data_IF_944005900845
#
_entry.id   IF_944005900845
#
_cell.length_a   1.000
_cell.length_b   1.000
_cell.length_c   1.000
_cell.angle_alpha   90.00
_cell.angle_beta   90.00
_cell.angle_gamma   90.00
#
_symmetry.space_group_name_H-M   'P 1'
#
loop_
_entity.id
_entity.type
_entity.pdbx_description
1 polymer ?
#
# COMPACT_ATOMS: atom_id res chain seq x y z
N UNK A 1 12.66 -5.15 -13.67
CA UNK A 1 11.74 -5.38 -14.56
C UNK A 1 12.09 -6.78 -15.19
N UNK A 2 12.17 -8.23 -14.86
CA UNK A 2 12.32 -9.39 -15.52
C UNK A 2 11.63 -9.49 -16.81
N UNK A 3 12.01 -9.64 -17.75
CA UNK A 3 11.41 -9.94 -18.99
C UNK A 3 9.96 -10.88 -19.01
N UNK A 4 9.47 -11.73 -17.80
CA UNK A 4 8.19 -12.00 -17.81
C UNK A 4 7.15 -11.73 -17.53
N UNK A 5 7.29 -10.28 -17.13
CA UNK A 5 5.50 -9.57 -17.09
C UNK A 5 5.14 -9.60 -18.27
N UNK A 6 4.15 -9.60 -18.05
CA UNK A 6 2.67 -9.76 -19.07
C UNK A 6 3.04 -8.22 -20.22
N UNK A 7 3.37 -8.52 -21.58
CA UNK A 7 3.84 -7.06 -22.30
C UNK A 7 1.99 -6.48 -22.55
N UNK A 8 1.00 -6.64 -21.87
CA UNK A 8 -0.34 -6.24 -21.96
C UNK A 8 -0.82 -5.40 -20.70
N UNK A 9 -0.10 -5.44 -19.73
CA UNK A 9 0.32 -4.70 -18.92
C UNK A 9 0.52 -3.02 -19.14
N UNK A 10 2.01 -3.46 -19.62
CA UNK A 10 2.74 -2.22 -20.46
C UNK A 10 2.54 -1.38 -20.95
N UNK A 11 1.78 -1.92 -22.23
CA UNK A 11 1.37 -1.31 -23.45
C UNK A 11 0.35 -0.60 -22.73
N UNK A 12 -0.19 -0.45 -22.12
CA UNK A 12 -1.63 0.67 -21.49
C UNK A 12 -0.93 0.87 -20.28
N UNK A 13 -0.43 0.92 -19.74
CA UNK A 13 0.23 1.56 -18.61
C UNK A 13 0.26 2.62 -18.56
N UNK A 14 1.41 3.74 -19.51
CA UNK A 14 1.83 5.05 -19.79
C UNK A 14 0.73 5.54 -20.27
N UNK A 15 -0.71 5.23 -20.99
CA UNK A 15 -2.02 5.67 -21.74
C UNK A 15 -2.33 6.43 -20.58
N UNK A 16 -2.64 5.05 -19.71
CA UNK A 16 -3.59 5.04 -18.46
C UNK A 16 -3.09 6.12 -17.53
N UNK A 17 -1.50 6.11 -17.26
CA UNK A 17 -1.02 7.04 -16.31
C UNK A 17 -1.13 8.72 -16.92
N UNK A 18 -0.95 8.76 -18.30
CA UNK A 18 -0.93 9.95 -18.57
C UNK A 18 -2.19 10.73 -18.38
N UNK A 19 -3.56 9.55 -18.74
CA UNK A 19 -4.73 10.33 -18.32
C UNK A 19 -5.12 10.50 -17.04
N UNK A 20 -4.45 9.72 -15.95
CA UNK A 20 -4.73 9.88 -14.56
C UNK A 20 -4.27 11.30 -14.07
N UNK A 21 -2.68 11.61 -14.90
CA UNK A 21 -2.18 12.44 -13.99
C UNK A 21 -2.19 13.69 -15.05
N UNK A 22 -3.00 13.61 -16.14
CA UNK A 22 -3.09 14.69 -17.15
C UNK A 22 -1.89 15.15 -17.72
N UNK A 23 -0.48 14.48 -18.00
CA UNK A 23 0.38 13.99 -18.23
C UNK A 23 0.45 13.61 -20.10
N UNK A 24 1.45 13.58 -20.76
CA UNK A 24 1.57 13.44 -22.40
C UNK A 24 2.83 12.83 -22.40
N UNK A 25 3.74 12.36 -21.70
CA UNK A 25 4.98 11.63 -21.83
C UNK A 25 5.39 10.89 -20.16
N UNK A 26 5.88 9.85 -20.42
CA UNK A 26 6.79 9.19 -19.55
C UNK A 26 7.51 9.82 -18.43
N UNK A 27 7.99 10.39 -19.45
CA UNK A 27 8.94 11.53 -18.72
C UNK A 27 8.22 12.18 -17.34
N UNK A 28 7.07 13.15 -17.97
CA UNK A 28 6.09 14.05 -17.48
C UNK A 28 5.49 12.38 -16.02
N UNK A 29 4.95 11.50 -15.89
CA UNK A 29 4.38 11.06 -15.32
C UNK A 29 5.48 10.58 -14.16
N UNK A 30 7.02 10.51 -14.48
CA UNK A 30 7.86 10.55 -13.50
C UNK A 30 8.03 11.30 -12.62
N UNK A 31 8.15 12.86 -12.64
CA UNK A 31 8.22 14.31 -12.61
C UNK A 31 6.99 14.50 -11.51
N UNK A 32 5.71 13.59 -11.96
CA UNK A 32 4.77 13.85 -11.23
C UNK A 32 4.64 12.74 -9.86
N UNK A 33 5.48 11.72 -10.29
CA UNK A 33 5.05 10.49 -9.27
C UNK A 33 6.73 10.69 -8.43
N UNK A 34 7.98 11.45 -8.80
CA UNK A 34 8.37 11.87 -7.78
C UNK A 34 8.16 12.65 -6.77
N UNK A 35 7.08 13.72 -6.82
CA UNK A 35 6.94 14.60 -5.98
C UNK A 35 5.52 13.40 -4.96
N UNK A 36 4.95 12.15 -5.48
CA UNK A 36 3.99 11.46 -4.53
C UNK A 36 5.12 10.89 -3.54
N UNK A 37 5.51 10.88 -2.57
CA UNK A 37 6.46 10.16 -1.71
C UNK A 37 5.77 10.61 -0.23
N UNK A 38 5.90 9.56 0.90
CA UNK A 38 5.55 9.94 2.31
C UNK A 38 6.88 10.14 3.15
N UNK A 39 7.87 10.37 2.43
CA UNK A 39 9.13 10.96 3.45
C UNK A 39 9.26 11.80 4.49
N UNK A 40 8.32 13.00 4.40
CA UNK A 40 7.81 14.19 4.81
C UNK A 40 6.63 13.86 5.67
N UNK A 41 5.80 13.11 4.99
CA UNK A 41 4.48 12.89 5.59
C UNK A 41 4.47 12.00 6.85
N UNK A 42 5.38 10.63 6.88
CA UNK A 42 5.24 9.89 7.52
C UNK A 42 5.24 10.06 9.24
N UNK A 43 6.17 10.88 9.08
CA UNK A 43 7.16 11.36 10.60
C UNK A 43 6.01 12.02 11.22
N UNK A 44 5.29 12.77 10.45
CA UNK A 44 4.10 13.75 10.76
C UNK A 44 2.67 13.23 11.04
N UNK A 45 2.67 11.99 10.97
CA UNK A 45 1.50 11.10 11.64
C UNK A 45 0.99 11.34 12.70
N UNK A 46 0.35 11.64 13.23
CA UNK A 46 -0.17 11.73 15.27
C UNK A 46 -1.34 11.37 15.24
N UNK A 47 -2.30 10.15 14.48
CA UNK A 47 -3.34 9.14 14.20
C UNK A 47 -2.78 8.15 14.32
N UNK A 48 -3.65 7.09 15.19
CA UNK A 48 -3.10 5.81 14.64
C UNK A 48 -3.38 5.41 13.91
N UNK A 49 -1.78 4.19 13.00
CA UNK A 49 -1.99 3.95 11.59
C UNK A 49 -1.59 2.63 11.68
N UNK A 50 -2.15 1.78 10.55
CA UNK A 50 -2.52 0.48 10.53
C UNK A 50 -2.08 0.38 8.52
N UNK A 51 -0.76 -0.26 8.69
CA UNK A 51 -0.36 -0.65 7.09
C UNK A 51 -0.72 -2.25 6.95
N UNK A 52 -1.34 -2.38 5.68
CA UNK A 52 -1.44 -3.71 5.82
C UNK A 52 -1.04 -4.40 4.56
N UNK A 53 0.08 -5.27 4.17
CA UNK A 53 0.99 -5.73 2.99
C UNK A 53 0.37 -7.70 3.37
N UNK A 54 0.35 -8.05 1.55
CA UNK A 54 0.67 -9.64 1.64
C UNK A 54 2.42 -9.40 1.43
N UNK A 55 2.54 -11.35 1.79
CA UNK A 55 4.00 -11.61 1.88
C UNK A 55 4.13 -11.76 0.59
N UNK A 56 3.52 -12.08 -0.12
CA UNK A 56 3.58 -12.28 -1.99
C UNK A 56 3.52 -11.16 -3.15
N UNK A 57 3.33 -9.94 -2.23
CA UNK A 57 3.50 -8.81 -3.22
C UNK A 57 4.57 -8.65 -4.18
N UNK A 58 4.41 -8.81 -5.74
CA UNK A 58 5.39 -8.50 -6.08
C UNK A 58 5.83 -7.24 -6.87
N UNK A 59 4.84 -6.03 -6.62
CA UNK A 59 4.84 -4.66 -6.74
C UNK A 59 5.41 -3.72 -5.80
N UNK A 60 5.66 -4.40 -4.83
CA UNK A 60 5.87 -2.79 -3.31
C UNK A 60 6.48 -3.97 -2.66
N UNK A 61 7.93 -4.04 -2.33
CA UNK A 61 8.62 -4.81 -1.41
C UNK A 61 8.25 -4.47 -0.10
N UNK A 62 7.77 -5.78 0.89
CA UNK A 62 7.50 -5.69 2.45
C UNK A 62 8.45 -4.61 3.07
N UNK A 63 9.81 -4.60 2.69
CA UNK A 63 10.49 -3.17 3.13
C UNK A 63 10.09 -2.06 3.09
N UNK A 64 9.84 -1.54 2.46
CA UNK A 64 8.60 -0.25 2.20
C UNK A 64 7.43 0.16 3.64
N UNK A 65 6.43 -1.65 3.77
CA UNK A 65 5.52 -1.01 4.41
C UNK A 65 6.51 -0.66 5.68
N UNK A 66 7.32 -1.97 6.04
CA UNK A 66 8.31 -1.69 7.08
C UNK A 66 9.01 -0.20 7.55
N UNK A 67 9.31 0.23 6.71
CA UNK A 67 9.95 1.30 6.19
C UNK A 67 9.20 2.36 7.43
N UNK A 68 7.25 2.41 6.45
CA UNK A 68 6.52 3.05 6.96
C UNK A 68 6.12 3.38 8.54
N UNK A 69 6.57 1.82 9.00
CA UNK A 69 6.04 1.69 10.65
C UNK A 69 7.00 2.57 11.42
N UNK A 70 8.16 2.07 11.01
CA UNK A 70 9.88 2.56 11.44
C UNK A 70 9.18 4.24 11.65
N UNK A 71 9.08 5.11 10.59
CA UNK A 71 9.28 6.04 10.56
C UNK A 71 7.80 6.99 10.96
N UNK A 72 7.03 6.22 11.45
CA UNK A 72 5.59 7.15 12.24
C UNK A 72 5.94 6.86 13.52
N UNK A 73 6.96 7.80 13.85
CA UNK A 73 7.61 8.64 15.25
C UNK A 73 6.42 8.68 16.23
N UNK A 74 5.58 9.69 15.57
CA UNK A 74 4.53 10.64 16.21
C UNK A 74 3.15 9.59 16.29
N UNK A 75 3.26 8.44 15.68
CA UNK A 75 1.70 7.72 16.00
C UNK A 75 1.98 7.59 16.86
N UNK A 76 0.16 7.38 18.23
CA UNK A 76 0.49 7.07 19.29
C UNK A 76 0.45 5.25 19.03
N UNK A 77 -0.07 4.43 18.04
CA UNK A 77 -0.45 3.23 17.73
C UNK A 77 0.29 3.15 16.06
N UNK A 78 1.53 2.91 15.52
CA UNK A 78 1.66 1.82 14.69
C UNK A 78 1.78 0.94 14.21
N UNK A 79 0.96 0.16 13.65
CA UNK A 79 1.19 -1.46 13.11
C UNK A 79 1.25 -1.86 11.71
N UNK A 80 1.54 -3.28 11.48
CA UNK A 80 1.90 -3.90 10.32
C UNK A 80 1.19 -5.30 10.57
N UNK A 81 0.07 -5.46 9.92
CA UNK A 81 -0.16 -6.57 9.52
C UNK A 81 0.31 -6.99 7.86
N UNK A 82 1.08 -8.32 8.24
CA UNK A 82 1.32 -8.86 7.18
C UNK A 82 0.74 -10.40 6.66
N UNK A 83 -0.28 -10.35 5.96
CA UNK A 83 -0.89 -11.37 5.61
C UNK A 83 0.11 -12.20 5.07
N UNK A 84 -0.05 -13.24 5.48
CA UNK A 84 0.59 -14.48 5.04
C UNK A 84 0.09 -15.87 4.13
N UNK A 85 0.87 -16.73 3.30
CA UNK A 85 0.06 -17.79 3.24
C UNK A 85 -0.48 -18.74 4.00
N UNK A 86 -0.58 -18.85 5.14
CA UNK A 86 -1.49 -19.37 6.22
C UNK A 86 -3.08 -18.89 6.08
N UNK A 87 -2.92 -17.15 5.75
CA UNK A 87 -4.02 -16.36 6.30
C UNK A 87 -4.36 -16.13 4.93
N UNK A 88 -4.01 -16.00 3.79
CA UNK A 88 -4.47 -15.77 2.33
C UNK A 88 -4.39 -14.02 2.70
N UNK A 89 -4.42 -13.85 0.97
CA UNK A 89 -4.56 -12.18 1.30
C UNK A 89 -2.86 -11.77 1.19
N UNK A 90 -2.71 -12.55 0.24
CA UNK A 90 -0.73 -12.80 0.05
C UNK A 90 -0.38 -11.48 -1.03
N UNK A 91 -1.35 -11.39 -1.86
CA UNK A 91 -0.95 -10.68 -3.19
C UNK A 91 -0.84 -8.98 -3.04
N UNK A 92 -0.51 -8.35 -3.83
CA UNK A 92 -0.63 -6.98 -4.13
C UNK A 92 -2.10 -6.47 -3.48
N UNK A 93 -2.22 -5.69 -2.66
CA UNK A 93 -3.47 -4.91 -2.42
C UNK A 93 -4.68 -6.27 -1.66
N UNK A 94 -3.98 -7.30 -1.71
CA UNK A 94 -4.59 -8.50 -1.01
C UNK A 94 -5.61 -9.49 -2.05
N UNK A 95 -5.50 -8.58 -3.31
CA UNK A 95 -6.48 -9.35 -4.30
C UNK A 95 -7.60 -10.64 -4.22
N UNK A 96 -5.93 -11.45 -3.95
CA UNK A 96 -6.57 -12.77 -3.51
C UNK A 96 -7.35 -13.18 -2.46
N UNK A 97 -7.36 -12.37 -1.43
CA UNK A 97 -8.79 -12.27 -0.77
C UNK A 97 -8.94 -11.61 0.27
N UNK A 98 -9.83 -10.39 -0.18
CA UNK A 98 -9.38 -9.22 -0.04
C UNK A 98 -10.67 -8.83 0.87
N UNK A 99 -12.10 -9.70 0.97
CA UNK A 99 -12.97 -10.04 2.23
C UNK A 99 -11.70 -10.02 3.40
N UNK A 100 -11.17 -11.01 3.63
CA UNK A 100 -10.11 -11.37 4.99
C UNK A 100 -9.31 -9.67 5.42
N UNK A 101 -8.95 -8.99 4.63
CA UNK A 101 -8.39 -7.72 4.68
C UNK A 101 -8.84 -6.92 5.25
N UNK A 102 -10.36 -6.36 4.23
CA UNK A 102 -11.59 -5.60 4.96
C UNK A 102 -11.51 -5.53 5.96
N UNK A 103 -12.18 -6.94 6.46
CA UNK A 103 -12.59 -7.48 7.95
C UNK A 103 -11.78 -7.17 8.97
N UNK A 104 -10.21 -7.67 8.73
CA UNK A 104 -8.98 -7.10 9.51
C UNK A 104 -8.88 -5.51 9.62
N UNK A 105 -8.90 -4.51 8.80
CA UNK A 105 -8.98 -3.29 8.81
C UNK A 105 -9.87 -2.65 9.32
N UNK A 106 -11.11 -3.02 9.48
CA UNK A 106 -12.54 -2.64 9.96
C UNK A 106 -12.75 -3.19 11.30
N UNK A 107 -12.26 -4.19 11.62
CA UNK A 107 -12.05 -4.35 13.58
C UNK A 107 -10.99 -3.75 13.99
N UNK A 108 -9.64 -3.37 13.36
CA UNK A 108 -9.13 -2.40 13.39
C UNK A 108 -9.20 -1.34 13.87
N UNK A 109 -9.70 -0.66 12.88
CA UNK A 109 -10.22 0.50 13.12
C UNK A 109 -11.72 0.53 14.02
N UNK A 110 -12.49 -0.33 14.09
CA UNK A 110 -13.54 0.03 15.34
C UNK A 110 -12.90 -0.30 16.38
N UNK A 111 -11.92 -0.88 16.86
CA UNK A 111 -10.88 -0.87 17.91
C UNK A 111 -10.49 0.42 18.48
N UNK A 112 -9.77 0.99 17.09
CA UNK A 112 -9.10 2.54 17.85
C UNK A 112 -10.02 3.47 18.30
N UNK A 113 -11.41 3.43 17.75
CA UNK A 113 -12.37 4.34 17.90
C UNK A 113 -13.33 3.98 18.84
N UNK A 114 -13.16 2.75 19.84
CA UNK A 114 -13.59 2.49 21.14
C UNK A 114 -14.45 1.53 20.94
N UNK A 115 -14.67 1.35 19.68
CA UNK A 115 -15.99 0.33 19.23
C UNK A 115 -15.46 -0.91 20.01
N UNK A 116 -16.92 -1.78 20.03
CA UNK A 116 -16.66 -3.33 20.69
C UNK A 116 -17.03 -4.05 19.31
N UNK A 117 -15.93 -4.77 19.09
CA UNK A 117 -16.00 -6.13 18.51
C UNK A 117 -16.45 -7.32 19.22
N UNK A 118 -17.79 -7.32 18.31
CA UNK A 118 -18.32 -8.78 18.98
C UNK A 118 -17.80 -9.82 18.57
#
# INVERSE_FOLDING_TARGET
>A
LDGTGTKLSVSHWEEHMNWVFGTNSAEEILEVVDRMNLEEAVPNIECPLLVVHGEGDRQIPLEMAQKTIREAVKSPRAELKVFTADDGGVEHCQVDHGALAVEYMTDWAADVLGGKTD
#
